data_IF_276356433372
#
_entry.id   IF_276356433372
#
_cell.length_a   1.000
_cell.length_b   1.000
_cell.length_c   1.000
_cell.angle_alpha   90.00
_cell.angle_beta   90.00
_cell.angle_gamma   90.00
#
_symmetry.space_group_name_H-M   'P 1'
#
loop_
_entity.id
_entity.type
_entity.pdbx_description
1 polymer ?
#
# COMPACT_ATOMS: atom_id res chain seq x y z
N UNK A 1 50.40 49.40 -25.65
CA UNK A 1 49.02 49.41 -24.87
C UNK A 1 48.13 48.03 -24.96
N UNK A 2 48.09 47.40 -23.70
CA UNK A 2 47.36 46.36 -23.47
C UNK A 2 46.16 46.69 -23.20
N UNK A 3 45.18 45.79 -23.90
CA UNK A 3 43.83 45.54 -23.39
C UNK A 3 42.96 44.43 -23.28
N UNK A 4 42.75 43.83 -22.20
CA UNK A 4 42.35 42.38 -22.23
C UNK A 4 41.30 42.25 -22.51
N UNK A 5 40.43 41.47 -23.08
CA UNK A 5 38.69 41.50 -23.14
C UNK A 5 38.71 40.18 -22.02
N UNK A 6 38.12 40.12 -21.27
CA UNK A 6 38.01 38.74 -20.36
C UNK A 6 36.68 37.82 -20.77
N UNK A 7 36.83 36.45 -21.19
CA UNK A 7 36.02 35.52 -21.46
C UNK A 7 35.39 35.34 -20.11
N UNK A 8 34.07 35.64 -19.55
CA UNK A 8 33.22 35.13 -18.45
C UNK A 8 32.68 33.51 -18.92
N UNK A 9 32.67 33.22 -18.57
CA UNK A 9 31.99 31.54 -18.53
C UNK A 9 30.56 32.06 -17.88
N UNK A 10 29.07 32.31 -18.76
CA UNK A 10 28.27 31.73 -18.43
C UNK A 10 27.67 30.34 -17.87
N UNK A 11 27.89 29.83 -16.56
CA UNK A 11 26.99 28.75 -16.20
C UNK A 11 25.55 28.59 -16.56
N UNK A 12 25.08 27.71 -17.36
CA UNK A 12 23.35 27.69 -17.62
C UNK A 12 23.31 26.85 -16.71
N UNK A 13 22.26 27.71 -15.53
CA UNK A 13 21.79 27.13 -14.68
C UNK A 13 20.79 26.42 -15.08
N UNK A 14 20.30 24.79 -14.78
CA UNK A 14 19.22 24.24 -15.01
C UNK A 14 17.71 25.00 -14.56
N UNK A 15 16.99 25.52 -15.29
CA UNK A 15 15.89 25.92 -15.39
C UNK A 15 15.45 24.67 -15.21
N UNK A 16 14.70 24.75 -13.43
CA UNK A 16 13.01 23.81 -13.14
C UNK A 16 12.24 24.50 -14.67
N UNK A 17 11.96 23.35 -15.49
CA UNK A 17 10.73 23.58 -16.32
C UNK A 17 9.29 23.33 -15.21
N UNK A 18 8.42 24.25 -15.92
CA UNK A 18 7.21 24.70 -15.18
C UNK A 18 6.18 23.47 -14.98
N UNK A 19 5.95 22.71 -13.68
CA UNK A 19 4.83 21.88 -13.69
C UNK A 19 3.31 22.47 -14.07
N UNK A 20 2.96 21.63 -15.24
CA UNK A 20 1.33 21.62 -15.32
C UNK A 20 1.28 20.82 -16.50
N UNK A 21 0.53 19.32 -15.60
CA UNK A 21 -0.35 18.80 -16.20
C UNK A 21 -1.26 18.09 -15.63
N UNK A 22 -2.75 18.68 -15.96
CA UNK A 22 -3.82 18.07 -15.31
C UNK A 22 -4.06 16.55 -15.65
N UNK A 23 -2.98 15.56 -14.78
CA UNK A 23 -3.06 14.15 -15.42
C UNK A 23 -2.84 13.37 -14.47
N UNK A 24 -3.96 12.98 -14.34
CA UNK A 24 -4.38 11.34 -13.09
C UNK A 24 -3.20 11.34 -11.80
N UNK A 25 -4.23 10.98 -11.19
CA UNK A 25 -2.92 10.91 -9.38
C UNK A 25 -2.09 10.16 -9.19
N UNK A 26 -0.79 10.53 -9.86
CA UNK A 26 0.35 9.93 -9.77
C UNK A 26 0.94 8.83 -8.18
N UNK A 27 0.49 7.57 -8.30
CA UNK A 27 0.06 6.94 -7.42
C UNK A 27 1.31 6.54 -6.47
N UNK A 28 2.80 7.06 -7.04
CA UNK A 28 3.99 5.89 -7.06
C UNK A 28 4.72 6.49 -5.43
N UNK A 29 4.52 5.77 -4.63
CA UNK A 29 6.06 5.89 -3.91
C UNK A 29 7.24 5.10 -4.30
N UNK A 30 7.74 6.27 -4.22
CA UNK A 30 9.33 5.93 -4.62
C UNK A 30 10.29 4.59 -3.72
N UNK A 31 10.73 4.29 -3.85
CA UNK A 31 12.35 3.66 -3.07
C UNK A 31 12.93 4.44 -1.67
N UNK A 32 12.97 5.60 -2.03
CA UNK A 32 13.48 6.94 -0.75
C UNK A 32 12.43 6.80 0.20
N UNK A 33 11.12 6.64 -0.67
CA UNK A 33 9.55 6.74 0.05
C UNK A 33 9.58 5.94 1.69
N UNK A 34 9.90 4.54 0.89
CA UNK A 34 10.01 3.44 1.65
C UNK A 34 11.20 3.45 2.59
N UNK A 35 12.35 3.75 2.27
CA UNK A 35 13.04 3.88 2.95
C UNK A 35 12.93 5.16 4.14
N UNK A 36 12.48 6.00 3.66
CA UNK A 36 12.03 6.84 4.66
C UNK A 36 11.32 6.24 5.74
N UNK A 37 9.65 6.31 5.31
CA UNK A 37 8.91 5.92 6.28
C UNK A 37 9.62 4.59 7.14
N UNK A 38 9.91 3.79 6.69
CA UNK A 38 10.31 2.87 7.40
C UNK A 38 11.89 2.79 8.69
N UNK A 39 11.99 4.55 8.19
CA UNK A 39 12.86 4.96 9.65
C UNK A 39 12.17 5.90 10.52
N UNK A 40 10.75 6.18 10.28
CA UNK A 40 9.98 6.66 11.31
C UNK A 40 9.65 5.49 12.68
N UNK A 41 9.28 6.45 13.48
CA UNK A 41 9.03 5.65 15.13
C UNK A 41 7.94 4.14 14.66
N UNK A 42 8.06 3.00 14.87
CA UNK A 42 7.21 2.30 15.30
C UNK A 42 6.33 2.10 15.77
N UNK A 43 4.96 2.23 15.78
CA UNK A 43 3.92 1.77 16.96
C UNK A 43 3.62 0.80 17.10
N UNK A 44 3.63 0.66 18.74
CA UNK A 44 3.46 -0.06 19.49
C UNK A 44 2.25 -1.08 19.78
N UNK A 45 1.61 -2.46 18.91
CA UNK A 45 0.61 -2.49 19.42
C UNK A 45 0.08 -2.52 20.84
N UNK A 46 -1.31 -2.44 20.78
CA UNK A 46 -2.00 -2.69 22.41
C UNK A 46 -1.84 -1.34 23.33
N UNK A 47 -1.59 -0.32 22.75
CA UNK A 47 -1.20 1.24 23.33
C UNK A 47 -2.65 1.64 23.02
N UNK A 48 -3.81 1.46 23.14
CA UNK A 48 -5.06 2.14 23.06
C UNK A 48 -5.30 3.60 22.65
N UNK A 49 -5.36 4.34 21.80
CA UNK A 49 -5.22 5.69 21.42
C UNK A 49 -6.69 6.26 22.00
N UNK A 50 -6.62 7.46 22.85
CA UNK A 50 -7.43 7.77 23.16
C UNK A 50 -8.90 8.03 22.05
N UNK A 51 -9.90 7.86 22.40
CA UNK A 51 -11.25 8.21 21.01
C UNK A 51 -11.10 7.49 19.66
N UNK A 52 -9.82 6.37 19.62
CA UNK A 52 -10.04 5.60 18.51
C UNK A 52 -10.82 4.43 19.16
N UNK A 53 -11.35 3.94 18.11
CA UNK A 53 -12.63 2.54 17.81
C UNK A 53 -11.65 1.33 16.81
N UNK A 54 -11.79 0.13 18.07
CA UNK A 54 -10.24 -1.23 17.79
C UNK A 54 -11.15 -2.63 17.32
N UNK A 55 -10.65 -3.07 16.73
CA UNK A 55 -10.90 -4.82 16.72
C UNK A 55 -9.87 -5.34 16.02
N UNK A 56 -9.62 -6.42 16.58
CA UNK A 56 -8.52 -7.45 17.05
C UNK A 56 -8.93 -9.04 16.42
N UNK A 57 -8.01 -8.57 15.02
CA UNK A 57 -8.02 -10.35 14.68
C UNK A 57 -7.11 -11.23 14.56
N UNK A 58 -7.35 -12.29 15.63
CA UNK A 58 -6.46 -13.23 16.46
C UNK A 58 -6.28 -14.26 15.28
N UNK A 59 -4.71 -14.35 15.48
CA UNK A 59 -3.90 -15.81 14.51
C UNK A 59 -4.48 -16.88 15.10
N UNK A 60 -5.05 -17.83 15.81
CA UNK A 60 -5.32 -18.72 16.32
C UNK A 60 -6.42 -19.36 15.60
N UNK A 61 -7.34 -18.63 15.85
CA UNK A 61 -9.25 -18.96 15.52
C UNK A 61 -9.65 -17.97 14.89
N UNK A 62 -8.67 -17.11 13.85
CA UNK A 62 -9.15 -16.32 12.81
C UNK A 62 -10.60 -15.44 13.28
N UNK A 63 -10.99 -14.92 14.86
CA UNK A 63 -12.37 -14.41 15.02
C UNK A 63 -11.55 -13.27 15.08
N UNK A 64 -12.70 -12.00 14.86
CA UNK A 64 -12.79 -10.53 15.20
C UNK A 64 -13.10 -10.41 15.99
N UNK A 65 -12.52 -9.48 16.93
CA UNK A 65 -13.28 -9.05 18.39
C UNK A 65 -12.78 -8.02 18.43
N UNK A 66 -13.66 -7.14 19.79
CA UNK A 66 -13.63 -5.78 20.10
C UNK A 66 -12.55 -5.79 21.04
N UNK A 67 -11.40 -6.40 21.77
CA UNK A 67 -11.54 -6.62 22.82
C UNK A 67 -9.97 -7.25 22.95
N UNK A 68 -8.78 -6.67 23.20
CA UNK A 68 -7.08 -7.47 23.02
C UNK A 68 -7.22 -8.06 24.08
N UNK A 69 -6.78 -9.38 23.63
CA UNK A 69 -6.45 -10.54 24.52
C UNK A 69 -5.60 -10.87 24.17
N UNK A 70 -4.39 -10.29 25.86
CA UNK A 70 -2.95 -9.95 25.74
C UNK A 70 -1.96 -11.26 25.30
N UNK A 71 -2.65 -12.42 25.87
CA UNK A 71 -1.96 -13.64 25.43
C UNK A 71 -2.08 -14.45 24.33
N UNK A 72 -2.87 -13.41 23.67
CA UNK A 72 -2.98 -13.78 22.16
C UNK A 72 -2.05 -13.10 21.17
N UNK A 73 -1.88 -13.83 19.81
CA UNK A 73 -0.91 -12.97 18.50
C UNK A 73 -2.38 -12.13 17.87
N UNK A 74 -2.43 -11.45 18.06
CA UNK A 74 -3.52 -10.05 17.44
C UNK A 74 -2.97 -9.51 16.70
N UNK A 75 -4.04 -9.02 15.39
CA UNK A 75 -3.22 -7.81 14.58
C UNK A 75 -4.34 -6.73 14.97
N UNK A 76 -4.13 -6.30 15.31
CA UNK A 76 -4.81 -4.55 15.65
C UNK A 76 -5.26 -4.13 14.30
N UNK A 77 -6.59 -3.55 14.90
CA UNK A 77 -7.18 -2.93 13.32
C UNK A 77 -8.05 -1.64 14.12
N UNK A 78 -7.20 -0.20 13.26
CA UNK A 78 -7.83 0.67 14.55
C UNK A 78 -8.40 1.61 13.50
N UNK A 79 -9.46 2.60 14.08
CA UNK A 79 -10.07 3.59 13.12
C UNK A 79 -9.92 4.91 14.07
N UNK A 80 -9.87 6.03 13.40
CA UNK A 80 -9.31 7.08 14.62
C UNK A 80 -10.87 7.60 14.85
N UNK A 81 -10.62 8.79 15.55
CA UNK A 81 -11.73 9.22 16.62
C UNK A 81 -13.08 9.87 15.59
N UNK A 82 -13.00 9.83 14.55
CA UNK A 82 -13.74 10.54 13.23
C UNK A 82 -14.21 9.28 12.70
N UNK A 83 -13.43 8.17 12.09
CA UNK A 83 -13.89 7.21 11.50
C UNK A 83 -14.96 6.54 12.04
N UNK A 84 -16.25 6.07 11.21
CA UNK A 84 -16.85 5.12 11.54
C UNK A 84 -16.46 3.94 12.33
N UNK A 85 -17.46 2.91 13.50
CA UNK A 85 -17.64 1.59 13.81
C UNK A 85 -17.60 0.86 12.39
N UNK A 86 -18.50 1.09 11.63
CA UNK A 86 -18.55 0.53 9.80
C UNK A 86 -17.40 0.43 9.37
N UNK A 87 -17.26 1.21 9.15
CA UNK A 87 -15.65 1.32 8.62
C UNK A 87 -14.50 0.83 9.09
N UNK A 88 -14.20 0.58 10.66
CA UNK A 88 -13.25 -0.50 11.10
C UNK A 88 -13.75 -1.68 10.63
N UNK A 89 -15.11 -1.97 10.86
CA UNK A 89 -15.69 -3.50 10.38
C UNK A 89 -15.51 -4.22 9.16
N UNK A 90 -16.00 -3.11 8.37
CA UNK A 90 -15.27 -3.34 7.25
C UNK A 90 -13.97 -3.76 6.94
N UNK A 91 -13.33 -2.86 7.32
CA UNK A 91 -11.64 -3.12 7.09
C UNK A 91 -11.16 -4.57 7.33
N UNK A 92 -11.66 -4.66 8.95
CA UNK A 92 -11.44 -6.13 9.41
C UNK A 92 -11.85 -7.00 8.50
N UNK A 93 -12.49 -7.37 7.92
CA UNK A 93 -13.64 -8.35 7.34
C UNK A 93 -12.50 -8.46 5.90
N UNK A 94 -12.47 -7.88 5.38
CA UNK A 94 -10.96 -7.17 4.48
C UNK A 94 -9.54 -7.86 4.86
N UNK A 95 -9.32 -7.73 6.06
CA UNK A 95 -7.96 -8.09 6.67
C UNK A 95 -7.89 -9.68 6.35
N UNK A 96 -9.20 -9.86 7.36
CA UNK A 96 -9.70 -11.42 7.77
C UNK A 96 -9.53 -12.32 6.72
N UNK A 97 -10.26 -11.54 5.35
CA UNK A 97 -10.68 -12.53 3.89
C UNK A 97 -8.76 -12.47 3.34
N UNK A 98 -7.98 -11.74 3.62
CA UNK A 98 -6.47 -11.64 3.11
C UNK A 98 -5.79 -12.58 3.77
N UNK A 99 -5.95 -12.82 5.06
CA UNK A 99 -5.48 -13.59 6.35
C UNK A 99 -5.90 -15.26 6.37
N UNK A 100 -7.16 -15.58 5.68
CA UNK A 100 -7.79 -16.67 5.61
C UNK A 100 -7.19 -17.99 5.77
N UNK A 101 -6.15 -17.67 4.49
CA UNK A 101 -5.38 -19.25 4.27
C UNK A 101 -3.91 -18.98 4.78
N UNK A 102 -3.40 -17.96 5.13
CA UNK A 102 -2.13 -17.63 5.31
C UNK A 102 -1.40 -18.70 6.11
N UNK A 103 -0.62 -19.34 6.31
CA UNK A 103 -0.12 -20.09 7.37
C UNK A 103 0.27 -19.48 8.61
N UNK A 104 -0.13 -20.10 9.47
CA UNK A 104 -0.34 -19.34 10.84
C UNK A 104 0.73 -19.07 11.41
N UNK A 105 2.14 -19.14 11.19
CA UNK A 105 3.19 -18.87 12.00
C UNK A 105 3.68 -17.42 11.01
N UNK A 106 3.25 -17.33 9.68
CA UNK A 106 3.48 -16.06 9.30
C UNK A 106 2.41 -15.18 9.59
N UNK A 107 1.29 -15.68 9.74
CA UNK A 107 -0.18 -14.92 10.31
C UNK A 107 0.50 -14.24 11.63
N UNK A 108 0.78 -15.03 12.79
CA UNK A 108 1.86 -14.30 14.30
C UNK A 108 2.68 -13.77 13.83
N UNK A 109 3.44 -14.26 12.54
CA UNK A 109 5.13 -13.08 12.70
C UNK A 109 3.81 -11.59 12.25
N UNK A 110 3.03 -11.28 11.22
CA UNK A 110 2.16 -10.27 10.91
C UNK A 110 1.17 -9.45 11.91
N UNK A 111 1.07 -9.88 13.21
CA UNK A 111 0.80 -9.37 14.22
C UNK A 111 1.81 -7.99 14.89
N UNK A 112 2.95 -8.17 13.93
CA UNK A 112 3.83 -6.90 14.94
C UNK A 112 3.19 -5.89 14.34
N UNK A 113 3.01 -5.94 12.79
CA UNK A 113 2.33 -4.68 12.24
C UNK A 113 0.37 -4.42 12.86
N UNK A 114 0.33 -3.42 12.17
CA UNK A 114 -1.19 -2.96 13.03
C UNK A 114 -1.79 -1.86 11.17
N UNK A 115 -3.20 -2.15 11.57
CA UNK A 115 -3.67 -1.40 10.54
C UNK A 115 -4.81 0.06 11.37
N UNK A 116 -4.66 0.53 10.16
CA UNK A 116 -5.26 2.39 10.55
C UNK A 116 -6.26 2.82 9.35
N UNK A 117 -7.21 2.96 10.19
CA UNK A 117 -8.27 3.92 9.35
C UNK A 117 -8.58 5.21 9.69
N UNK A 118 -8.43 6.59 8.23
CA UNK A 118 -8.51 7.50 9.24
C UNK A 118 -9.07 8.31 8.11
N UNK A 119 -10.21 9.67 8.73
CA UNK A 119 -11.13 10.27 7.24
C UNK A 119 -10.04 10.86 6.46
N UNK A 120 -10.40 12.14 5.87
CA UNK A 120 -9.73 12.82 5.09
C UNK A 120 -9.63 14.12 5.87
N UNK A 121 -10.42 14.24 7.44
CA UNK A 121 -10.22 15.68 8.03
C UNK A 121 -9.50 15.30 9.32
N UNK A 122 -9.16 13.99 9.59
CA UNK A 122 -7.86 13.61 10.11
C UNK A 122 -6.66 13.53 9.69
N UNK A 123 -6.60 13.04 8.78
CA UNK A 123 -5.53 12.71 7.77
C UNK A 123 -5.13 11.48 8.12
N UNK A 124 -3.81 10.51 7.31
CA UNK A 124 -2.85 9.56 8.10
C UNK A 124 -2.51 10.51 9.45
N UNK A 125 -2.16 11.30 9.67
CA UNK A 125 -0.70 12.02 10.23
C UNK A 125 -1.72 12.02 12.19
N UNK A 126 -2.94 11.86 12.40
CA UNK A 126 -3.79 11.09 13.16
C UNK A 126 -3.36 10.00 14.22
N UNK A 127 -2.25 8.98 13.19
CA UNK A 127 -1.32 8.25 14.27
C UNK A 127 -0.08 8.86 14.41
N UNK A 128 0.08 8.26 16.10
CA UNK A 128 1.18 9.14 16.48
C UNK A 128 2.98 8.54 15.36
N UNK A 129 2.73 7.76 14.79
CA UNK A 129 3.97 7.19 13.74
C UNK A 129 3.85 7.97 12.86
N UNK A 130 3.22 9.11 12.23
CA UNK A 130 2.55 9.68 11.31
C UNK A 130 2.76 11.08 11.51
N UNK A 131 2.71 11.76 12.61
CA UNK A 131 3.00 12.66 12.70
C UNK A 131 3.39 14.01 12.07
N UNK A 132 5.08 13.36 11.97
CA UNK A 132 6.22 14.20 11.40
C UNK A 132 5.46 14.17 9.89
N UNK A 133 4.68 13.69 9.26
CA UNK A 133 4.36 13.46 7.94
C UNK A 133 3.65 15.20 7.91
N UNK A 134 2.82 15.32 8.94
CA UNK A 134 2.38 16.97 8.60
C UNK A 134 2.65 18.08 8.44
N UNK A 135 1.79 18.67 7.26
CA UNK A 135 2.83 19.96 6.61
C UNK A 135 2.76 21.26 7.44
N UNK A 136 1.60 21.07 8.50
CA UNK A 136 2.16 22.35 9.42
C UNK A 136 2.58 23.79 9.06
N UNK A 137 3.66 24.18 9.10
CA UNK A 137 4.28 25.48 8.71
C UNK A 137 4.72 25.16 7.23
N UNK A 138 4.77 24.05 7.15
CA UNK A 138 5.42 23.89 5.80
C UNK A 138 4.75 24.46 4.62
N UNK A 139 3.05 24.09 5.11
CA UNK A 139 2.00 24.27 3.75
C UNK A 139 2.39 23.48 2.69
N UNK A 140 2.54 23.92 1.27
CA UNK A 140 2.35 23.19 0.24
C UNK A 140 4.44 22.97 -0.27
N UNK A 141 5.13 23.65 0.56
CA UNK A 141 6.69 23.54 0.53
C UNK A 141 7.20 21.95 0.49
N UNK A 142 7.63 21.69 0.18
CA UNK A 142 8.34 20.59 0.26
C UNK A 142 10.05 20.43 0.44
N UNK A 143 10.33 21.90 0.36
CA UNK A 143 11.79 22.79 -0.28
C UNK A 143 12.10 22.41 1.15
N UNK A 144 13.81 22.31 1.16
CA UNK A 144 14.82 21.75 2.63
C UNK A 144 14.23 21.55 4.19
N UNK A 145 14.39 22.03 5.18
CA UNK A 145 13.31 21.28 5.79
C UNK A 145 12.22 20.65 6.25
N UNK A 146 11.35 21.29 4.86
CA UNK A 146 10.01 20.68 4.67
C UNK A 146 9.77 19.86 4.04
N UNK A 147 10.79 18.99 3.22
CA UNK A 147 11.33 17.72 2.36
C UNK A 147 10.37 16.83 3.07
N UNK A 148 10.49 16.28 4.27
CA UNK A 148 9.89 15.59 5.07
C UNK A 148 8.74 15.17 5.20
N UNK A 149 8.03 16.44 4.94
CA UNK A 149 6.47 16.30 4.81
C UNK A 149 5.63 15.93 3.47
N UNK A 150 6.77 15.41 2.33
CA UNK A 150 6.43 15.21 0.98
C UNK A 150 6.92 13.80 0.63
N UNK A 151 6.07 12.99 -0.21
CA UNK A 151 6.81 12.17 -1.35
C UNK A 151 7.70 13.00 -1.82
N UNK A 152 8.61 11.67 -2.34
CA UNK A 152 9.82 12.07 -3.42
C UNK A 152 9.24 12.85 -4.45
N UNK A 153 8.07 12.51 -4.92
CA UNK A 153 7.17 13.26 -6.22
C UNK A 153 6.83 14.76 -5.99
N UNK A 154 7.16 14.76 -4.49
CA UNK A 154 6.24 16.11 -4.43
C UNK A 154 4.82 16.57 -3.51
N UNK A 155 4.47 15.47 -3.71
CA UNK A 155 3.11 15.22 -2.71
C UNK A 155 3.00 15.37 -1.21
N UNK A 156 1.58 15.67 -0.94
CA UNK A 156 2.23 15.86 0.87
C UNK A 156 1.47 14.49 1.28
N UNK A 157 2.08 14.13 1.68
CA UNK A 157 2.17 12.49 2.92
C UNK A 157 0.77 12.25 3.41
N UNK A 158 0.37 13.79 3.81
CA UNK A 158 -0.69 13.61 4.71
C UNK A 158 -2.09 13.75 4.08
N UNK A 159 -1.91 13.99 2.45
CA UNK A 159 -3.16 14.10 1.36
C UNK A 159 -2.94 12.58 0.75
N UNK A 160 -2.18 11.51 0.56
CA UNK A 160 -2.41 10.80 0.20
C UNK A 160 -3.68 9.53 0.84
N UNK A 161 -4.22 8.59 0.23
CA UNK A 161 -5.54 7.73 0.21
C UNK A 161 -4.63 6.64 1.05
N UNK A 162 -3.48 6.22 1.09
CA UNK A 162 -2.84 5.09 2.23
C UNK A 162 -1.23 5.31 1.95
N UNK A 163 -0.71 4.54 3.22
CA UNK A 163 0.87 4.55 3.30
C UNK A 163 0.92 3.37 3.94
N UNK A 164 2.02 2.52 3.93
CA UNK A 164 2.97 1.93 4.96
C UNK A 164 3.94 1.66 5.50
N UNK A 165 4.20 2.02 7.04
CA UNK A 165 5.39 1.70 7.25
C UNK A 165 4.94 0.49 8.38
N UNK A 166 5.16 0.79 10.14
CA UNK A 166 4.85 -0.20 10.98
C UNK A 166 3.01 -0.36 11.05
N UNK A 167 2.50 0.46 10.45
CA UNK A 167 0.64 0.14 10.12
C UNK A 167 0.73 0.87 8.86
N UNK A 168 -0.41 -0.05 8.15
CA UNK A 168 -0.78 0.15 7.11
C UNK A 168 -2.39 1.04 7.12
N UNK A 169 -2.15 2.23 6.71
CA UNK A 169 -3.30 3.34 7.20
C UNK A 169 -4.07 3.93 5.68
N UNK A 170 -5.53 3.67 5.56
CA UNK A 170 -6.09 3.99 4.95
C UNK A 170 -7.33 4.69 4.87
N UNK A 171 -7.77 5.64 3.67
CA UNK A 171 -8.71 6.44 3.93
C UNK A 171 -9.96 5.95 4.25
N UNK A 172 -11.26 6.34 4.63
CA UNK A 172 -12.38 5.69 5.11
C UNK A 172 -13.25 5.30 4.04
N UNK A 173 -13.11 6.50 3.21
CA UNK A 173 -13.53 6.79 1.70
C UNK A 173 -13.57 5.43 1.04
N UNK A 174 -11.96 5.04 1.00
CA UNK A 174 -11.89 3.69 0.12
C UNK A 174 -11.81 2.47 0.76
N UNK A 175 -12.08 2.55 2.09
CA UNK A 175 -12.28 1.33 2.60
C UNK A 175 -14.55 0.87 2.42
N UNK A 176 -15.06 1.88 2.76
CA UNK A 176 -16.27 2.24 2.57
C UNK A 176 -17.08 2.28 1.05
N UNK A 177 -15.87 2.49 0.07
CA UNK A 177 -16.34 3.14 -1.70
C UNK A 177 -17.27 3.95 -1.90
N UNK A 178 -17.04 5.19 -0.94
CA UNK A 178 -17.95 6.13 -1.55
C UNK A 178 -17.59 6.79 -2.22
N UNK A 179 -18.86 7.45 -2.79
CA UNK A 179 -18.26 8.79 -3.76
C UNK A 179 -16.75 9.63 -3.88
N UNK A 180 -16.30 9.55 -2.58
CA UNK A 180 -15.25 10.73 -2.19
C UNK A 180 -13.96 9.44 -2.51
N UNK A 181 -14.08 8.23 -2.61
CA UNK A 181 -13.14 7.45 -2.85
C UNK A 181 -12.35 8.66 -4.12
N UNK A 182 -10.97 8.75 -3.69
CA UNK A 182 -9.84 9.47 -4.96
C UNK A 182 -9.37 8.08 -5.98
N UNK A 183 -9.66 6.66 -5.74
CA UNK A 183 -9.62 6.01 -6.77
C UNK A 183 -10.38 5.51 -7.41
N UNK A 184 -11.71 6.47 -7.41
CA UNK A 184 -12.75 6.42 -8.18
C UNK A 184 -13.11 4.53 -8.29
N UNK A 185 -13.24 3.71 -6.54
CA UNK A 185 -13.31 2.05 -6.99
C UNK A 185 -12.41 1.20 -7.71
N UNK A 186 -11.09 2.02 -8.31
CA UNK A 186 -10.86 0.45 -9.35
C UNK A 186 -10.24 -0.07 -8.59
N UNK A 187 -9.32 0.40 -7.27
CA UNK A 187 -8.96 -0.50 -6.70
C UNK A 187 -9.34 -0.65 -5.03
N UNK A 188 -8.65 -1.51 -4.56
CA UNK A 188 -9.10 -1.60 -2.89
C UNK A 188 -8.03 -1.19 -2.27
N UNK A 189 -7.53 -0.11 -1.90
CA UNK A 189 -6.63 0.44 -1.95
C UNK A 189 -5.88 -0.45 -0.54
N UNK A 190 -7.23 -0.98 0.75
CA UNK A 190 -6.33 -1.15 1.87
C UNK A 190 -5.72 -2.45 1.47
N UNK A 191 -6.35 -3.49 0.57
CA UNK A 191 -5.25 -4.65 0.24
C UNK A 191 -4.22 -4.65 -0.09
N UNK A 192 -3.94 -3.10 -1.23
CA UNK A 192 -2.10 -2.62 -1.56
C UNK A 192 -1.74 -2.40 -0.33
N UNK A 193 -2.02 -1.43 0.43
CA UNK A 193 -1.08 -1.39 2.21
C UNK A 193 -0.82 -2.15 2.27
N UNK A 194 -1.96 -2.81 2.98
CA UNK A 194 -1.57 -4.44 3.90
C UNK A 194 -0.92 -5.50 3.50
N UNK A 195 -0.44 -5.41 2.18
CA UNK A 195 -0.02 -6.13 1.39
C UNK A 195 1.52 -5.51 1.79
N UNK A 196 2.02 -4.30 1.87
CA UNK A 196 3.38 -3.68 2.33
C UNK A 196 3.66 -4.88 3.80
N UNK A 197 2.99 -4.39 4.64
CA UNK A 197 2.95 -5.21 5.83
C UNK A 197 3.00 -6.79 5.92
N UNK A 198 2.08 -7.20 4.97
CA UNK A 198 2.70 -8.75 4.68
C UNK A 198 3.63 -8.79 4.24
N UNK A 199 4.52 -8.09 3.35
CA UNK A 199 5.58 -8.22 2.76
C UNK A 199 6.72 -8.04 4.10
N UNK A 200 6.61 -6.80 4.85
CA UNK A 200 6.97 -6.24 6.09
C UNK A 200 7.17 -7.89 7.00
N UNK A 201 6.15 -7.91 7.37
CA UNK A 201 6.12 -8.91 8.62
C UNK A 201 6.21 -10.39 8.42
N UNK A 202 5.04 -10.63 7.37
CA UNK A 202 4.78 -11.87 7.80
C UNK A 202 5.73 -12.62 6.83
N UNK A 203 6.43 -12.33 5.79
CA UNK A 203 7.38 -13.12 4.96
C UNK A 203 8.70 -13.18 5.74
N UNK A 204 9.38 -14.14 5.67
CA UNK A 204 10.60 -14.74 5.68
C UNK A 204 11.36 -14.27 4.79
N UNK A 205 13.10 -14.26 5.50
CA UNK A 205 13.81 -13.89 4.12
C UNK A 205 14.14 -14.54 3.35
N UNK A 206 14.10 -15.58 3.47
CA UNK A 206 13.93 -16.30 2.01
C UNK A 206 13.18 -16.18 1.08
N UNK A 207 11.76 -16.06 1.54
CA UNK A 207 10.36 -15.43 0.48
C UNK A 207 10.71 -14.03 -0.07
N UNK A 208 11.42 -13.25 0.98
CA UNK A 208 11.59 -11.67 0.46
C UNK A 208 13.03 -11.81 -0.67
N UNK A 209 13.95 -12.84 -0.30
CA UNK A 209 14.79 -12.77 -1.35
C UNK A 209 14.60 -13.38 -2.94
N UNK A 210 13.13 -14.16 -2.64
CA UNK A 210 12.56 -14.87 -3.79
C UNK A 210 11.61 -13.62 -4.65
N UNK A 211 11.07 -13.06 -3.83
CA UNK A 211 10.33 -11.70 -4.19
C UNK A 211 11.18 -10.61 -4.96
N UNK A 212 12.33 -10.34 -4.41
CA UNK A 212 13.45 -9.33 -4.83
C UNK A 212 13.93 -9.95 -6.28
N UNK A 213 14.14 -11.54 -5.93
CA UNK A 213 15.11 -11.87 -7.22
C UNK A 213 13.53 -11.99 -8.85
N UNK A 214 12.63 -12.50 -8.20
CA UNK A 214 11.31 -12.43 -9.28
C UNK A 214 11.38 -10.58 -9.70
N UNK A 215 11.21 -9.76 -8.73
CA UNK A 215 11.38 -8.45 -9.45
C UNK A 215 12.66 -7.99 -10.27
N UNK A 216 13.86 -8.48 -9.78
CA UNK A 216 14.33 -8.06 -10.86
C UNK A 216 15.07 -8.74 -11.96
N UNK A 217 13.94 -10.45 -12.05
CA UNK A 217 13.93 -10.80 -13.43
C UNK A 217 13.13 -10.41 -14.34
N UNK A 218 11.90 -10.13 -13.37
CA UNK A 218 10.89 -8.88 -14.26
C UNK A 218 11.31 -7.39 -14.60
N UNK A 219 12.14 -6.84 -14.35
CA UNK A 219 12.56 -6.03 -14.42
C UNK A 219 13.71 -6.41 -15.69
N UNK A 220 14.32 -7.11 -15.44
CA UNK A 220 15.59 -7.93 -16.66
C UNK A 220 14.59 -8.30 -18.18
N UNK A 221 13.79 -8.96 -17.79
CA UNK A 221 13.00 -9.58 -19.00
C UNK A 221 11.73 -8.60 -19.52
N UNK A 222 11.77 -7.50 -18.70
CA UNK A 222 10.68 -6.68 -19.05
C UNK A 222 9.17 -7.36 -19.00
N UNK A 223 8.94 -8.54 -18.04
CA UNK A 223 8.18 -9.30 -18.35
C UNK A 223 6.48 -8.12 -17.72
N UNK A 224 6.98 -7.51 -16.85
CA UNK A 224 6.05 -6.22 -16.34
C UNK A 224 6.13 -4.87 -17.70
N UNK A 225 5.23 -3.93 -17.68
CA UNK A 225 5.78 -3.22 -18.61
C UNK A 225 6.46 -1.77 -17.28
N UNK A 226 7.96 -1.69 -17.79
CA UNK A 226 8.79 -1.05 -16.83
C UNK A 226 7.82 0.56 -16.16
N UNK A 227 7.61 1.34 -16.93
CA UNK A 227 7.16 2.22 -17.02
C UNK A 227 5.91 2.62 -15.73
N UNK A 228 5.87 1.30 -14.92
CA UNK A 228 4.88 1.41 -14.19
C UNK A 228 4.66 1.69 -12.83
N UNK A 229 3.59 2.34 -11.64
CA UNK A 229 3.47 1.49 -10.22
C UNK A 229 4.40 0.98 -9.80
N UNK A 230 3.58 -0.57 -10.25
CA UNK A 230 4.51 -1.91 -10.21
C UNK A 230 5.91 -2.40 -10.08
N UNK A 231 6.26 -1.29 -10.65
CA UNK A 231 7.72 -1.58 -11.40
C UNK A 231 8.34 -0.88 -10.97
N UNK A 232 7.95 0.43 -9.70
CA UNK A 232 8.69 1.28 -9.44
C UNK A 232 9.73 1.12 -8.18
N UNK A 233 9.64 0.07 -7.16
CA UNK A 233 10.42 -1.20 -6.38
C UNK A 233 9.55 -2.35 -6.01
N UNK A 234 10.50 -3.33 -5.75
CA UNK A 234 9.89 -4.56 -5.34
C UNK A 234 8.96 -4.72 -3.96
N UNK A 235 8.63 -3.83 -3.26
CA UNK A 235 7.77 -3.56 -2.53
C UNK A 235 6.71 -3.47 -3.13
N UNK A 236 5.89 -2.38 -4.31
CA UNK A 236 4.96 -2.11 -5.18
C UNK A 236 4.59 -2.55 -5.64
N UNK A 237 5.99 -4.08 -6.42
CA UNK A 237 5.79 -5.42 -7.55
C UNK A 237 4.44 -6.15 -6.60
N UNK A 238 5.23 -6.26 -5.53
CA UNK A 238 4.40 -7.26 -4.51
C UNK A 238 3.05 -6.75 -4.13
N UNK A 239 3.08 -5.49 -3.83
CA UNK A 239 1.56 -5.00 -3.75
C UNK A 239 0.76 -5.12 -4.16
N UNK A 240 1.33 -4.49 -5.80
CA UNK A 240 0.69 -4.43 -7.09
C UNK A 240 -0.29 -5.54 -7.36
N UNK A 241 0.59 -7.10 -7.33
CA UNK A 241 0.46 -8.16 -7.31
C UNK A 241 -0.49 -9.20 -6.49
N UNK A 242 -0.74 -8.38 -5.47
CA UNK A 242 -1.37 -9.06 -4.13
C UNK A 242 -2.91 -8.50 -4.79
N UNK A 243 -3.10 -6.99 -5.37
CA UNK A 243 -4.36 -6.45 -5.36
C UNK A 243 -5.01 -7.36 -6.69
N UNK A 244 -3.98 -7.75 -7.52
CA UNK A 244 -4.47 -8.38 -8.95
C UNK A 244 -4.84 -9.94 -8.35
N UNK A 245 -3.57 -10.77 -7.45
CA UNK A 245 -4.19 -11.72 -7.13
C UNK A 245 -5.29 -12.09 -6.34
N UNK A 246 -6.18 -10.75 -5.45
CA UNK A 246 -7.29 -10.99 -4.73
C UNK A 246 -7.93 -10.51 -6.12
N UNK A 247 -8.14 -10.21 -7.17
CA UNK A 247 -8.87 -9.90 -8.15
C UNK A 247 -9.70 -8.44 -7.81
N UNK A 248 -8.89 -7.77 -7.18
CA UNK A 248 -9.17 -6.23 -6.81
C UNK A 248 -8.63 -4.67 -7.02
N UNK A 249 -8.23 -5.16 -7.94
CA UNK A 249 -7.33 -4.24 -8.98
C UNK A 249 -7.85 -4.56 -10.49
N UNK A 250 -8.28 -3.17 -10.73
CA UNK A 250 -8.83 -2.46 -12.30
C UNK A 250 -7.96 -1.29 -12.85
N UNK A 251 -7.12 -1.03 -12.18
CA UNK A 251 -6.55 0.00 -12.77
C UNK A 251 -5.96 -0.14 -13.97
N UNK A 252 -5.69 0.49 -14.51
CA UNK A 252 -4.83 0.94 -16.13
C UNK A 252 -3.74 0.62 -15.93
N UNK A 253 -2.82 0.06 -17.12
CA UNK A 253 -1.37 -0.17 -17.17
C UNK A 253 -0.64 0.75 -16.68
N UNK A 254 -0.65 1.59 -16.31
CA UNK A 254 0.57 2.79 -15.60
C UNK A 254 0.83 2.09 -14.40
N UNK A 255 -0.64 1.24 -13.93
CA UNK A 255 0.03 1.32 -12.34
C UNK A 255 -0.22 -0.78 -12.80
N UNK A 256 -0.74 -1.49 -13.08
CA UNK A 256 -0.20 -2.88 -13.09
C UNK A 256 0.39 -3.50 -13.67
N UNK A 257 0.93 -2.86 -14.35
CA UNK A 257 2.18 -3.58 -15.53
C UNK A 257 1.48 -4.72 -16.33
N UNK A 258 -0.07 -4.28 -16.91
CA UNK A 258 -0.71 -5.57 -17.55
C UNK A 258 -0.66 -6.53 -16.55
N UNK A 259 -0.44 -6.87 -15.69
CA UNK A 259 -0.92 -8.06 -14.70
C UNK A 259 -2.26 -8.52 -14.53
N UNK A 260 -3.53 -7.68 -14.86
CA UNK A 260 -4.98 -7.07 -14.72
C UNK A 260 -5.34 -7.80 -15.49
N UNK A 261 -4.32 -8.03 -16.38
CA UNK A 261 -4.89 -7.84 -18.12
C UNK A 261 -5.14 -9.57 -18.92
N UNK A 262 -6.66 -9.45 -19.25
CA UNK A 262 -6.62 -11.04 -19.75
C UNK A 262 -6.58 -10.41 -21.46
N UNK A 263 -5.45 -10.39 -22.15
CA UNK A 263 -5.57 -9.83 -23.35
C UNK A 263 -5.61 -8.65 -23.36
N UNK A 264 -6.79 -7.90 -24.15
CA UNK A 264 -6.91 -6.46 -24.21
C UNK A 264 -7.87 -6.20 -23.09
N UNK A 265 -8.20 -6.83 -22.48
CA UNK A 265 -9.53 -6.03 -21.17
C UNK A 265 -8.94 -6.78 -20.11
N UNK A 266 -9.00 -6.07 -19.09
CA UNK A 266 -9.34 -6.34 -17.48
C UNK A 266 -9.99 -7.65 -17.20
N UNK A 267 -9.09 -8.60 -16.87
CA UNK A 267 -9.46 -9.79 -16.05
C UNK A 267 -10.84 -10.12 -15.60
N UNK A 268 -11.94 -10.45 -16.26
CA UNK A 268 -13.31 -10.32 -15.30
C UNK A 268 -13.50 -11.56 -13.72
N UNK A 269 -12.21 -12.10 -13.72
CA UNK A 269 -12.33 -13.38 -12.73
C UNK A 269 -10.59 -13.40 -12.13
N UNK A 270 -11.53 -13.71 -10.42
CA UNK A 270 -9.76 -14.14 -9.73
C UNK A 270 -9.05 -15.12 -10.52
N UNK A 271 -9.81 -16.14 -11.05
CA UNK A 271 -9.18 -17.42 -11.77
C UNK A 271 -8.52 -17.13 -12.92
N UNK A 272 -9.10 -15.88 -13.63
CA UNK A 272 -8.11 -15.71 -15.04
C UNK A 272 -7.26 -14.78 -14.62
N UNK A 273 -6.91 -13.98 -13.45
CA UNK A 273 -6.06 -12.63 -13.64
C UNK A 273 -5.01 -13.59 -12.93
N UNK A 274 -5.22 -14.85 -11.77
CA UNK A 274 -4.37 -15.64 -11.40
C UNK A 274 -3.63 -16.99 -12.23
N UNK A 275 -4.74 -17.38 -13.49
CA UNK A 275 -3.87 -17.87 -14.70
C UNK A 275 -2.80 -16.52 -15.67
N UNK A 276 -3.23 -15.68 -15.48
CA UNK A 276 -2.52 -14.90 -15.93
C UNK A 276 -0.67 -14.26 -15.31
N UNK A 277 -1.05 -14.56 -13.84
CA UNK A 277 -0.53 -14.19 -13.15
C UNK A 277 0.95 -15.20 -13.07
N UNK A 278 0.17 -16.25 -13.21
CA UNK A 278 1.09 -17.75 -12.88
C UNK A 278 1.56 -17.92 -14.35
N UNK A 279 1.36 -17.45 -15.43
CA UNK A 279 1.81 -17.65 -16.81
C UNK A 279 2.72 -16.82 -17.15
N UNK A 280 2.44 -15.37 -16.51
CA UNK A 280 3.71 -14.28 -17.08
C UNK A 280 4.79 -14.12 -15.93
N UNK A 281 4.26 -14.97 -14.57
CA UNK A 281 5.24 -14.28 -13.60
C UNK A 281 5.12 -15.50 -12.26
N UNK A 282 5.76 -16.70 -12.96
CA UNK A 282 5.42 -18.09 -12.38
C UNK A 282 6.45 -17.59 -10.46
N UNK A 283 7.36 -16.92 -10.94
CA UNK A 283 8.36 -16.97 -9.11
C UNK A 283 7.35 -15.81 -8.28
N UNK A 284 6.63 -15.05 -8.99
CA UNK A 284 6.21 -13.96 -7.89
C UNK A 284 4.52 -14.89 -7.52
N UNK A 285 3.96 -15.58 -8.70
CA UNK A 285 3.15 -16.43 -8.66
C UNK A 285 2.93 -17.19 -7.22
N UNK A 286 4.19 -18.06 -7.61
CA UNK A 286 4.35 -19.35 -6.00
C UNK A 286 4.54 -18.17 -5.15
N UNK A 287 5.33 -17.00 -4.59
CA UNK A 287 5.29 -16.79 -3.14
C UNK A 287 4.41 -15.99 -3.21
N UNK A 288 3.14 -15.64 -4.05
CA UNK A 288 1.31 -15.36 -3.43
C UNK A 288 0.65 -16.43 -3.00
N UNK A 289 0.94 -17.35 -3.57
CA UNK A 289 0.40 -18.28 -3.19
C UNK A 289 0.17 -19.56 -1.62
N UNK A 290 2.48 -19.50 -1.95
CA UNK A 290 2.70 -19.51 -0.59
C UNK A 290 1.93 -18.85 0.87
N UNK A 291 2.11 -17.40 0.64
CA UNK A 291 1.84 -16.52 1.74
C UNK A 291 0.42 -16.22 1.69
N UNK A 292 -0.29 -16.10 0.89
CA UNK A 292 -2.20 -16.29 0.98
C UNK A 292 -2.99 -17.27 1.02
N UNK A 293 -2.31 -18.57 0.63
CA UNK A 293 -3.38 -19.67 0.35
C UNK A 293 -2.48 -21.17 0.97
N UNK A 294 -1.57 -20.84 1.58
CA UNK A 294 -0.37 -21.53 2.12
C UNK A 294 -0.18 -23.30 1.09
N UNK A 295 -0.04 -22.74 0.17
CA UNK A 295 0.68 -23.17 -0.89
C UNK A 295 -0.75 -24.05 -2.06
N UNK A 296 -1.78 -23.35 -1.66
CA UNK A 296 -3.18 -24.07 -2.72
C UNK A 296 -3.54 -23.22 -3.35
N UNK A 297 -3.40 -23.28 -4.62
CA UNK A 297 -3.60 -21.89 -5.70
C UNK A 297 -5.37 -21.76 -5.66
N UNK A 298 -6.09 -22.95 -5.47
CA UNK A 298 -7.32 -23.16 -5.70
C UNK A 298 -8.13 -22.11 -4.74
N UNK A 299 -7.29 -21.94 -3.76
CA UNK A 299 -8.15 -20.94 -2.37
C UNK A 299 -8.02 -19.68 -2.40
N UNK A 300 -9.58 -18.79 -2.95
CA UNK A 300 -9.38 -17.89 -2.99
C UNK A 300 -11.03 -17.48 -1.56
N UNK A 301 -10.54 -16.68 -0.86
CA UNK A 301 -11.31 -15.90 0.08
C UNK A 301 -12.42 -15.58 -0.12
N UNK A 302 -12.63 -14.72 -1.63
CA UNK A 302 -13.43 -14.03 -1.82
C UNK A 302 -14.02 -12.46 -1.66
N UNK A 303 -12.43 -12.28 -1.90
CA UNK A 303 -12.46 -10.55 -1.75
C UNK A 303 -13.21 -9.78 -2.80
N UNK A 304 -13.35 -8.45 -2.51
CA UNK A 304 -14.46 -7.93 -3.89
C UNK A 304 -13.57 -6.53 -3.09
N UNK A 305 -13.72 -5.57 -4.50
CA UNK A 305 -13.01 -4.23 -4.82
C UNK A 305 -13.26 -3.55 -3.44
N UNK A 306 -14.65 -3.63 -4.06
CA UNK A 306 -16.08 -3.18 -2.87
C UNK A 306 -16.47 -3.79 -2.27
N UNK A 307 -15.68 -4.28 -0.63
CA UNK A 307 -16.15 -4.97 0.21
C UNK A 307 -17.96 -5.31 0.40
N UNK A 308 -18.61 -6.05 0.86
CA UNK A 308 -20.05 -6.46 1.55
C UNK A 308 -20.31 -5.05 2.54
N UNK A 309 -21.90 -4.38 2.17
CA UNK A 309 -21.95 -3.44 3.56
C UNK A 309 -21.63 -1.85 3.36
N UNK A 310 -20.52 -1.76 1.52
CA UNK A 310 -20.21 -0.53 1.40
C UNK A 310 -21.45 0.31 1.19
N UNK A 311 -21.18 1.67 1.14
CA UNK A 311 -22.23 2.72 0.54
C UNK A 311 -22.08 3.28 -0.79
N UNK A 312 -22.33 1.93 -2.00
CA UNK A 312 -21.93 2.26 -3.25
C UNK A 312 -23.50 3.69 -3.26
N UNK A 313 -22.72 4.40 -3.31
CA UNK A 313 -23.54 6.07 -3.77
C UNK A 313 -23.77 6.20 -5.63
#
# INVERSE_FOLDING_TARGET
>A
MSILLLLSLAVAGAAALPFHNNSIPNYHLAAEDFIFLNSLPKGKAGAQIPGFKYRYLDATNHQITPTLIPAHHQLEIAGSPRTSQHAVDVAAGVIQKMTRYMPQSMFESLTRGTVGIFTAAEKLTVFPENKNLASGSCGASCAGTCSHTCTFDGRKYEDIGGLTNSRAVVLDDIVLCTSADPYHHTVNILVHEFAHLVHTYATTAAIRTQITNAYNAAKQHATWQLNTYAMANDHEYWAMASAAFFGVDYEGNSNTGTMNMCGNAVCTTVPLVREHLRQKDPALFSALVHVYANNNPALNPGLTRCPAGTVVG
#
